data_IF_664462128967
#
_entry.id   IF_664462128967
#
_cell.length_a   1.000
_cell.length_b   1.000
_cell.length_c   1.000
_cell.angle_alpha   90.00
_cell.angle_beta   90.00
_cell.angle_gamma   90.00
#
_symmetry.space_group_name_H-M   'P 1'
#
loop_
_entity.id
_entity.type
_entity.pdbx_description
1 polymer ?
#
# COMPACT_ATOMS: atom_id res chain seq x y z
N UNK A 1 3.81 -17.02 1.56
CA UNK A 1 4.54 -15.66 2.41
C UNK A 1 4.97 -15.89 3.59
N UNK A 2 6.20 -15.36 3.92
CA UNK A 2 6.00 -14.87 5.75
C UNK A 2 5.58 -13.58 5.42
N UNK A 3 4.95 -12.76 5.59
CA UNK A 3 4.18 -11.27 5.82
C UNK A 3 6.09 -10.73 6.20
N UNK A 4 6.67 -9.59 5.34
CA UNK A 4 7.16 -8.84 5.61
C UNK A 4 7.76 -8.37 6.91
N UNK A 5 8.35 -8.27 7.81
CA UNK A 5 8.76 -8.30 9.07
C UNK A 5 8.77 -6.82 9.57
N UNK A 6 8.72 -5.78 8.21
CA UNK A 6 8.49 -4.34 8.81
C UNK A 6 8.15 -3.60 7.25
N UNK A 7 8.31 -2.42 7.45
CA UNK A 7 8.00 -1.39 6.48
C UNK A 7 9.51 -0.31 6.36
N UNK A 8 9.72 0.07 5.16
CA UNK A 8 10.91 0.60 4.91
C UNK A 8 9.87 1.91 4.60
N UNK A 9 9.55 3.12 5.78
CA UNK A 9 8.64 3.93 5.73
C UNK A 9 9.58 5.52 5.50
N UNK A 10 10.65 5.66 5.68
CA UNK A 10 11.70 6.60 4.72
C UNK A 10 12.77 5.92 4.84
N UNK A 11 13.79 6.14 3.31
CA UNK A 11 15.00 5.94 2.93
C UNK A 11 15.61 7.56 3.15
N UNK A 12 16.75 7.05 3.61
CA UNK A 12 17.87 7.54 4.32
C UNK A 12 19.24 7.53 3.57
N UNK A 13 19.50 8.42 2.90
CA UNK A 13 20.96 8.37 2.16
C UNK A 13 22.25 8.36 2.76
N UNK A 14 22.48 8.84 4.08
CA UNK A 14 23.41 9.36 4.86
C UNK A 14 22.95 8.62 6.61
N UNK A 15 21.86 8.26 7.36
CA UNK A 15 21.19 7.57 7.79
C UNK A 15 20.54 6.37 7.89
N UNK A 16 20.51 5.35 8.80
CA UNK A 16 19.87 3.88 8.29
C UNK A 16 18.23 4.68 7.95
N UNK A 17 17.60 3.54 7.46
CA UNK A 17 16.38 3.89 6.83
C UNK A 17 15.31 3.54 8.42
N UNK A 18 14.74 4.55 8.27
CA UNK A 18 13.44 3.93 9.14
C UNK A 18 12.64 3.26 9.15
N UNK A 19 12.82 2.07 9.22
CA UNK A 19 12.22 0.33 9.54
C UNK A 19 10.81 0.57 10.63
N UNK A 20 9.81 0.41 10.27
CA UNK A 20 8.53 -0.23 11.39
C UNK A 20 8.28 -1.18 11.13
N UNK A 21 8.04 -1.79 12.12
CA UNK A 21 7.22 -3.61 12.54
C UNK A 21 5.42 -3.07 12.41
N UNK A 22 4.69 -4.18 11.93
CA UNK A 22 3.45 -4.03 12.06
C UNK A 22 2.68 -3.33 13.39
N UNK A 23 3.50 -4.28 14.44
CA UNK A 23 3.27 -3.98 15.72
C UNK A 23 3.47 -2.40 16.30
N UNK A 24 4.81 -1.85 16.22
CA UNK A 24 4.92 -0.42 15.98
C UNK A 24 3.86 0.40 15.15
N UNK A 25 3.31 0.19 13.93
CA UNK A 25 2.73 0.95 13.51
C UNK A 25 1.29 1.06 14.08
N UNK A 26 1.09 -0.39 14.52
CA UNK A 26 -0.36 -0.29 14.62
C UNK A 26 -0.31 0.23 16.50
N UNK A 27 0.69 0.39 17.33
CA UNK A 27 0.53 1.13 18.29
C UNK A 27 0.29 2.67 18.59
N UNK A 28 1.34 2.98 17.49
CA UNK A 28 1.26 4.81 17.03
C UNK A 28 0.37 4.90 16.60
N UNK A 29 -0.54 4.07 15.40
CA UNK A 29 -1.84 4.99 15.23
C UNK A 29 -2.98 4.47 15.98
N UNK A 30 -3.17 3.42 17.03
CA UNK A 30 -3.74 3.34 18.29
C UNK A 30 -3.76 4.88 19.18
N UNK A 31 -2.98 5.15 19.14
CA UNK A 31 -2.36 6.04 20.50
C UNK A 31 -2.39 7.62 19.95
N UNK A 32 -2.05 7.78 18.32
CA UNK A 32 -2.43 9.02 17.23
C UNK A 32 -3.80 9.23 17.40
N UNK A 33 -4.50 8.40 17.25
CA UNK A 33 -6.21 8.25 17.08
C UNK A 33 -7.07 8.64 18.42
N UNK A 34 -6.14 8.58 19.81
CA UNK A 34 -6.49 8.84 20.74
C UNK A 34 -6.15 10.27 21.30
N UNK A 35 -4.62 10.27 20.54
CA UNK A 35 -4.32 12.40 20.68
C UNK A 35 -5.28 12.77 19.78
N UNK A 36 -5.39 12.49 18.55
CA UNK A 36 -6.17 13.44 17.75
C UNK A 36 -7.17 13.63 17.77
N UNK A 37 -8.27 12.98 18.28
CA UNK A 37 -9.36 13.29 18.71
C UNK A 37 -9.92 13.47 19.80
N UNK A 38 -8.99 13.26 20.84
CA UNK A 38 -9.00 13.70 22.68
C UNK A 38 -9.98 13.24 23.35
N UNK A 39 -10.52 13.35 24.36
CA UNK A 39 -11.72 12.75 25.30
C UNK A 39 -12.58 13.51 25.50
N UNK A 40 -13.41 13.18 26.59
CA UNK A 40 -14.70 14.15 26.91
C UNK A 40 -14.01 15.53 27.94
N UNK A 41 -12.87 15.38 28.29
CA UNK A 41 -12.47 16.15 29.28
C UNK A 41 -11.44 16.74 28.49
N UNK A 42 -10.41 16.20 27.93
CA UNK A 42 -9.43 17.78 26.41
C UNK A 42 -9.96 17.40 25.13
N UNK A 43 -9.45 18.26 24.59
CA UNK A 43 -9.73 18.44 23.08
C UNK A 43 -8.39 17.94 22.72
N UNK A 44 -8.58 17.20 21.21
CA UNK A 44 -7.41 16.91 20.27
C UNK A 44 -6.24 17.24 20.27
N UNK A 45 -5.14 16.98 19.89
CA UNK A 45 -3.77 17.95 19.21
C UNK A 45 -4.54 18.61 18.18
N UNK A 46 -3.43 19.71 17.92
CA UNK A 46 -3.68 20.68 17.00
C UNK A 46 -3.00 19.78 15.48
N UNK A 47 -3.77 19.82 14.66
CA UNK A 47 -3.16 18.41 13.46
C UNK A 47 -2.81 19.99 12.55
N UNK A 48 -1.88 19.85 11.74
CA UNK A 48 -1.81 20.65 9.92
C UNK A 48 -3.12 20.83 9.68
N UNK A 49 -2.82 21.73 9.02
CA UNK A 49 -3.85 22.17 8.18
C UNK A 49 -4.48 21.20 7.05
N UNK A 50 -5.56 20.74 6.95
CA UNK A 50 -6.33 19.81 6.11
C UNK A 50 -6.29 20.01 5.14
N UNK A 51 -5.84 20.60 4.44
CA UNK A 51 -5.94 21.10 3.16
C UNK A 51 -4.76 20.89 2.44
N UNK A 52 -3.82 21.17 3.44
CA UNK A 52 -2.36 20.69 3.06
C UNK A 52 -1.55 19.02 3.28
N UNK A 53 -2.49 18.79 4.01
CA UNK A 53 -2.17 17.63 4.56
C UNK A 53 -2.54 16.47 3.01
N UNK A 54 -4.14 16.99 2.87
CA UNK A 54 -4.66 16.24 1.84
C UNK A 54 -4.16 16.67 0.52
N UNK A 55 -3.52 17.63 0.21
CA UNK A 55 -2.61 18.00 -0.89
C UNK A 55 -1.48 16.77 -0.89
N UNK A 56 -0.79 17.03 -0.10
CA UNK A 56 0.44 15.88 0.00
C UNK A 56 -0.19 14.42 0.06
N UNK A 57 -0.96 14.22 0.66
CA UNK A 57 -1.23 12.84 0.62
C UNK A 57 -1.99 12.18 -0.87
N UNK A 58 -2.66 13.16 -1.64
CA UNK A 58 -3.08 13.22 -3.20
C UNK A 58 -1.72 12.90 -4.03
N UNK A 59 -1.06 13.70 -3.52
CA UNK A 59 0.32 13.88 -4.50
C UNK A 59 1.48 12.74 -4.36
N UNK A 60 0.87 12.14 -2.94
CA UNK A 60 1.99 10.76 -2.40
C UNK A 60 1.12 9.76 -3.31
N UNK A 61 -0.13 9.32 -3.83
CA UNK A 61 -0.74 8.20 -3.49
C UNK A 61 -1.21 8.53 -5.15
N UNK A 62 -0.99 9.77 -5.99
CA UNK A 62 -1.55 9.75 -7.24
C UNK A 62 -2.68 8.80 -7.30
N UNK A 63 -2.98 8.40 -8.75
CA UNK A 63 -3.62 6.91 -8.87
C UNK A 63 -3.84 5.69 -8.43
N UNK A 64 -3.02 5.62 -7.42
CA UNK A 64 -3.38 4.05 -6.87
C UNK A 64 -4.26 3.22 -6.41
N UNK A 65 -5.20 4.85 -6.05
CA UNK A 65 -6.32 4.26 -5.26
C UNK A 65 -7.86 4.43 -7.03
N UNK A 66 -7.34 4.68 -7.43
CA UNK A 66 -8.02 4.28 -8.64
C UNK A 66 -9.18 4.00 -9.13
N UNK A 67 -10.62 3.97 -8.74
CA UNK A 67 -12.06 3.70 -8.80
C UNK A 67 -12.22 3.26 -6.94
N UNK A 68 -11.05 3.32 -6.38
CA UNK A 68 -11.81 3.17 -4.48
C UNK A 68 -11.24 4.30 -3.84
N UNK A 69 -12.31 5.41 -4.03
CA UNK A 69 -12.40 6.42 -3.11
C UNK A 69 -12.15 6.42 -1.83
N UNK A 70 -13.42 5.17 -1.45
CA UNK A 70 -13.51 4.62 0.18
C UNK A 70 -12.03 4.43 0.81
N UNK A 71 -11.20 3.35 -0.11
CA UNK A 71 -10.27 3.01 0.36
C UNK A 71 -9.08 4.05 0.80
N UNK A 72 -9.17 5.09 -0.13
CA UNK A 72 -8.44 6.45 -0.40
C UNK A 72 -8.33 7.23 1.75
N UNK A 73 -9.68 7.22 1.58
CA UNK A 73 -10.38 7.93 2.59
C UNK A 73 -10.07 6.97 4.03
N UNK A 74 -9.91 5.87 3.84
CA UNK A 74 -9.61 4.97 4.72
C UNK A 74 -8.29 5.54 5.20
N UNK A 75 -7.26 4.85 4.04
CA UNK A 75 -5.88 5.58 4.20
C UNK A 75 -5.60 6.45 4.52
N UNK A 76 -5.77 7.88 4.30
CA UNK A 76 -5.99 9.22 4.37
C UNK A 76 -6.34 9.08 6.20
N UNK A 77 -7.49 8.68 6.61
CA UNK A 77 -7.88 8.69 8.46
C UNK A 77 -6.61 7.82 8.64
N UNK A 78 -5.98 6.53 8.79
CA UNK A 78 -5.32 6.31 9.48
C UNK A 78 -3.56 6.53 9.24
N UNK A 79 -3.52 7.16 7.99
CA UNK A 79 -2.04 8.39 7.68
C UNK A 79 -2.08 9.22 9.16
N UNK A 80 -3.55 9.95 9.03
CA UNK A 80 -3.54 11.13 10.25
C UNK A 80 -3.29 10.43 11.63
N UNK A 81 -4.06 9.49 11.86
CA UNK A 81 -4.09 8.97 13.08
C UNK A 81 -2.35 8.38 13.36
N UNK A 82 -1.47 7.77 12.11
CA UNK A 82 -0.45 7.47 12.60
C UNK A 82 0.73 8.61 12.70
N UNK A 83 0.59 9.66 12.14
CA UNK A 83 1.33 10.93 11.99
C UNK A 83 1.20 12.09 13.65
N UNK A 84 -0.22 11.97 14.51
CA UNK A 84 -0.63 12.24 15.30
C UNK A 84 0.02 11.43 16.42
N UNK A 85 0.10 10.25 16.29
CA UNK A 85 0.93 9.57 17.53
C UNK A 85 2.66 9.58 17.43
N UNK A 86 3.03 9.76 15.84
CA UNK A 86 4.45 10.25 16.24
C UNK A 86 4.43 11.89 16.72
N UNK A 87 3.73 12.59 16.61
CA UNK A 87 3.96 13.96 16.90
C UNK A 87 3.99 14.36 18.09
N UNK A 88 2.76 13.52 18.73
CA UNK A 88 2.52 13.23 20.04
C UNK A 88 3.79 12.62 21.18
N UNK A 89 4.35 11.49 20.58
CA UNK A 89 5.48 11.33 20.88
C UNK A 89 6.72 12.51 21.07
N UNK A 90 6.66 12.67 19.72
CA UNK A 90 7.54 13.91 19.99
C UNK A 90 7.41 15.37 20.98
N UNK A 91 6.12 15.27 21.05
CA UNK A 91 5.80 16.59 22.13
C UNK A 91 5.39 17.75 21.23
N UNK A 92 5.41 17.44 20.01
CA UNK A 92 4.92 18.67 18.96
C UNK A 92 3.77 18.52 19.07
N UNK A 93 2.94 19.79 19.08
CA UNK A 93 1.74 20.28 19.41
C UNK A 93 1.52 21.44 18.50
N UNK A 94 2.41 21.89 17.26
CA UNK A 94 2.63 23.30 16.89
C UNK A 94 1.25 23.14 15.73
N UNK A 95 1.05 22.34 15.14
CA UNK A 95 -0.10 22.17 13.79
C UNK A 95 0.37 22.61 12.78
N UNK A 96 2.13 22.20 12.51
CA UNK A 96 2.51 22.78 11.83
C UNK A 96 3.07 21.51 11.04
N UNK A 97 3.13 21.23 9.82
CA UNK A 97 3.36 19.76 8.63
C UNK A 97 4.66 19.62 8.78
N UNK A 98 4.86 18.16 9.57
CA UNK A 98 6.08 17.74 9.49
C UNK A 98 6.22 16.90 8.07
N UNK A 99 6.94 17.09 7.01
CA UNK A 99 6.60 16.34 5.43
C UNK A 99 6.98 15.03 5.57
N UNK A 100 8.21 14.44 6.37
CA UNK A 100 9.06 13.45 6.53
C UNK A 100 7.97 12.74 7.23
N UNK A 101 7.44 13.07 8.65
CA UNK A 101 6.77 12.36 9.35
C UNK A 101 5.28 12.03 8.60
N UNK A 102 4.76 13.18 7.87
CA UNK A 102 3.43 12.87 6.84
C UNK A 102 3.87 12.07 6.09
N UNK A 103 5.06 11.68 5.51
CA UNK A 103 5.64 10.57 3.93
C UNK A 103 5.59 9.30 4.87
N UNK A 104 5.89 9.13 5.73
CA UNK A 104 5.97 8.26 6.84
C UNK A 104 5.01 7.86 6.85
N UNK A 105 4.04 8.49 7.18
CA UNK A 105 2.19 8.03 8.13
C UNK A 105 1.56 7.95 6.33
N UNK A 106 1.85 8.42 5.13
CA UNK A 106 1.08 7.67 4.16
C UNK A 106 1.57 6.37 3.63
N UNK A 107 2.88 6.06 3.98
CA UNK A 107 3.90 4.86 3.80
C UNK A 107 3.80 3.83 4.59
N UNK A 108 3.61 4.17 5.49
CA UNK A 108 2.87 3.12 6.93
C UNK A 108 1.34 2.98 6.31
N UNK A 109 -0.14 3.47 6.11
CA UNK A 109 -1.39 3.73 5.53
C UNK A 109 -1.71 2.73 4.57
N UNK A 110 -0.61 2.94 3.86
CA UNK A 110 -0.69 2.42 1.80
C UNK A 110 0.08 1.46 1.72
N UNK A 111 0.91 0.85 2.63
CA UNK A 111 2.21 -0.02 1.89
C UNK A 111 3.13 0.35 1.21
N UNK A 112 2.83 1.86 1.35
CA UNK A 112 3.82 2.48 -0.25
C UNK A 112 2.84 2.20 -1.42
N UNK A 113 3.85 3.31 -2.63
CA UNK A 113 3.11 3.63 -3.60
C UNK A 113 4.38 3.10 -4.86
N UNK A 114 3.96 2.16 -5.87
CA UNK A 114 4.76 2.00 -7.14
C UNK A 114 4.11 2.23 -8.24
N UNK A 115 5.07 2.85 -9.71
CA UNK A 115 4.61 3.05 -10.78
C UNK A 115 5.18 1.87 -11.49
N UNK A 116 4.12 0.97 -11.75
CA UNK A 116 4.49 -0.54 -12.53
C UNK A 116 4.36 -0.03 -14.33
N UNK A 117 5.38 -0.44 -14.45
CA UNK A 117 5.70 0.06 -15.79
C UNK A 117 5.46 1.27 -15.97
N UNK A 118 4.89 2.16 -15.76
CA UNK A 118 5.47 3.41 -16.44
C UNK A 118 3.49 3.54 -16.55
N UNK A 119 2.76 2.74 -16.47
CA UNK A 119 1.30 2.38 -16.54
C UNK A 119 0.54 2.82 -15.39
N UNK A 120 0.72 3.59 -14.27
CA UNK A 120 0.31 3.85 -13.48
C UNK A 120 0.34 3.51 -12.11
N UNK A 121 -0.04 3.97 -10.95
CA UNK A 121 0.70 4.02 -9.31
C UNK A 121 -0.31 2.17 -8.80
N UNK A 122 0.55 1.68 -8.10
CA UNK A 122 -0.32 0.50 -7.20
C UNK A 122 -0.19 0.76 -5.77
N UNK A 123 -0.69 0.48 -4.89
CA UNK A 123 -0.65 0.22 -3.89
C UNK A 123 0.07 -1.12 -3.85
N UNK A 124 1.53 -0.60 -2.78
CA UNK A 124 2.52 -2.59 -2.31
C UNK A 124 2.01 -2.75 -1.36
N UNK A 125 2.11 -4.00 -1.41
CA UNK A 125 2.16 -4.97 -0.20
C UNK A 125 3.02 -4.21 0.66
N UNK A 126 2.49 -3.90 2.04
CA UNK A 126 2.70 -3.70 2.95
C UNK A 126 3.93 -3.94 3.63
N UNK A 127 5.25 -3.76 3.32
CA UNK A 127 6.34 -3.85 3.75
C UNK A 127 7.40 -5.09 2.93
N UNK A 128 6.96 -4.57 1.36
CA UNK A 128 6.98 -5.21 0.45
C UNK A 128 8.11 -3.66 -0.62
N UNK A 129 8.93 -4.39 -0.53
CA UNK A 129 10.01 -3.27 -1.88
C UNK A 129 9.63 -3.04 -3.21
N UNK A 130 9.28 -2.06 -3.74
CA UNK A 130 9.16 -2.65 -5.42
C UNK A 130 9.79 -3.17 -6.16
N UNK A 131 10.88 -3.42 -5.68
CA UNK A 131 11.97 -4.27 -6.40
C UNK A 131 11.36 -6.31 -6.27
N UNK A 132 10.86 -6.42 -5.12
CA UNK A 132 10.12 -7.49 -4.62
C UNK A 132 8.72 -7.52 -5.62
N UNK A 133 8.40 -6.54 -5.52
CA UNK A 133 6.69 -6.64 -5.99
C UNK A 133 7.21 -6.81 -7.37
N UNK A 134 7.64 -6.57 -8.01
CA UNK A 134 8.02 -6.61 -9.55
C UNK A 134 8.45 -7.72 -9.78
N UNK A 135 9.25 -8.93 -9.00
CA UNK A 135 9.08 -10.52 -9.03
C UNK A 135 8.62 -11.05 -9.03
N UNK A 136 7.45 -10.62 -7.70
CA UNK A 136 6.25 -11.31 -7.06
C UNK A 136 4.94 -11.60 -8.52
N UNK A 137 5.08 -10.19 -9.56
CA UNK A 137 4.30 -10.05 -10.71
C UNK A 137 4.96 -10.70 -11.45
N UNK A 138 5.76 -10.91 -11.87
CA UNK A 138 6.52 -11.75 -12.57
C UNK A 138 5.94 -13.51 -12.14
N UNK A 139 5.87 -13.46 -11.48
CA UNK A 139 5.89 -15.17 -10.57
C UNK A 139 4.46 -14.97 -10.86
N UNK A 140 3.65 -14.50 -10.34
CA UNK A 140 1.87 -14.43 -10.12
C UNK A 140 1.75 -14.54 -11.83
N UNK A 141 2.41 -13.38 -12.75
CA UNK A 141 1.86 -13.93 -14.21
C UNK A 141 2.52 -15.13 -14.74
N UNK A 142 3.49 -15.47 -14.90
CA UNK A 142 3.40 -17.13 -14.77
C UNK A 142 2.61 -18.17 -14.79
N UNK A 143 2.48 -17.99 -13.18
CA UNK A 143 1.02 -18.99 -12.80
C UNK A 143 -0.07 -18.73 -13.01
N UNK A 144 -0.79 -17.61 -12.50
CA UNK A 144 -1.88 -17.23 -12.68
C UNK A 144 -2.27 -16.59 -14.15
N UNK A 145 -1.62 -16.47 -15.05
CA UNK A 145 -1.94 -15.78 -16.77
C UNK A 145 -1.38 -16.92 -17.46
N UNK A 146 -0.06 -17.19 -17.74
CA UNK A 146 0.36 -17.67 -18.48
C UNK A 146 -0.03 -19.86 -17.92
N UNK A 147 0.84 -19.97 -17.02
CA UNK A 147 0.14 -21.43 -16.59
C UNK A 147 -1.33 -21.55 -16.55
N UNK A 148 -2.18 -20.84 -16.44
CA UNK A 148 -3.65 -21.18 -16.64
C UNK A 148 -4.09 -20.74 -18.18
N UNK A 149 -3.59 -21.21 -19.39
CA UNK A 149 -3.62 -20.88 -20.47
C UNK A 149 -4.33 -19.43 -21.14
N UNK A 150 -4.46 -18.16 -20.07
CA UNK A 150 -4.98 -17.18 -20.56
C UNK A 150 -4.39 -16.49 -21.50
N UNK A 151 -4.66 -16.12 -22.92
CA UNK A 151 -3.76 -15.20 -23.87
C UNK A 151 -3.69 -13.54 -23.51
N UNK A 152 -2.85 -13.72 -23.18
CA UNK A 152 -2.34 -12.28 -23.10
C UNK A 152 -1.69 -11.55 -24.36
N UNK A 153 -2.27 -10.36 -25.47
CA UNK A 153 -1.38 -9.74 -25.91
C UNK A 153 0.01 -9.53 -25.93
N UNK A 154 0.97 -9.46 -26.80
CA UNK A 154 2.02 -9.25 -26.61
C UNK A 154 2.61 -7.38 -26.63
N UNK A 155 3.34 -7.04 -25.24
CA UNK A 155 3.38 -5.91 -25.11
C UNK A 155 3.41 -5.98 -23.46
N UNK A 156 3.57 -4.62 -22.82
CA UNK A 156 3.33 -4.00 -21.71
C UNK A 156 2.07 -3.76 -21.04
N UNK A 157 2.00 -4.18 -19.89
CA UNK A 157 0.85 -4.16 -19.28
C UNK A 157 0.43 -3.11 -17.95
N UNK A 158 0.23 -2.30 -17.23
CA UNK A 158 -0.05 -2.16 -15.90
C UNK A 158 -0.85 -2.68 -15.27
N UNK A 159 -0.79 -2.24 -14.09
CA UNK A 159 -1.51 -2.94 -12.80
C UNK A 159 -3.11 -1.73 -12.11
N UNK A 160 -3.81 -2.20 -11.40
CA UNK A 160 -4.37 -1.51 -10.64
C UNK A 160 -4.74 -1.91 -9.66
N UNK A 161 -4.59 -1.11 -8.17
CA UNK A 161 -4.64 -1.78 -6.67
C UNK A 161 -6.16 -2.35 -6.65
N UNK A 162 -6.88 -3.63 -6.33
CA UNK A 162 -7.80 -3.83 -5.77
C UNK A 162 -7.82 -4.33 -5.09
N UNK A 163 -7.31 -5.34 -3.97
CA UNK A 163 -7.60 -5.42 -2.60
C UNK A 163 -6.14 -5.99 -2.05
N UNK A 164 -6.16 -6.41 -0.89
CA UNK A 164 -4.87 -6.78 -0.25
C UNK A 164 -3.79 -7.59 -0.94
N UNK A 165 -2.78 -6.88 -1.95
CA UNK A 165 -2.24 -7.77 -2.69
C UNK A 165 -2.98 -8.31 -3.66
N UNK A 166 -3.71 -7.63 -3.95
CA UNK A 166 -4.49 -8.04 -5.39
C UNK A 166 -4.45 -6.65 -6.40
N UNK A 167 -4.08 -7.46 -7.43
CA UNK A 167 -4.29 -6.69 -8.87
C UNK A 167 -4.69 -7.07 -10.00
N UNK A 168 -5.71 -5.99 -10.54
CA UNK A 168 -6.25 -6.17 -12.19
C UNK A 168 -4.61 -5.43 -12.94
N UNK A 169 -5.20 -6.50 -14.21
CA UNK A 169 -4.22 -6.34 -15.12
C UNK A 169 -4.94 -5.85 -16.26
N UNK A 170 -3.79 -4.34 -16.62
CA UNK A 170 -4.38 -3.28 -17.42
C UNK A 170 -3.98 -3.52 -18.74
N UNK A 171 -4.84 -3.45 -19.63
CA UNK A 171 -4.05 -3.33 -21.12
C UNK A 171 -4.72 -2.47 -22.22
N UNK A 172 -4.12 -1.16 -22.63
CA UNK A 172 -5.19 -0.11 -23.05
C UNK A 172 -5.74 0.44 -22.08
N UNK A 173 -6.87 0.62 -22.11
CA UNK A 173 -7.92 1.41 -22.11
C UNK A 173 -8.86 0.55 -20.71
N UNK A 174 -8.46 -0.88 -21.43
CA UNK A 174 -9.29 -2.01 -20.33
C UNK A 174 -8.66 -2.76 -19.46
N UNK A 175 -9.33 -4.18 -18.84
CA UNK A 175 -8.63 -5.12 -18.18
C UNK A 175 -8.27 -6.30 -19.12
N UNK A 176 -7.55 -7.40 -18.73
CA UNK A 176 -7.37 -8.54 -19.52
C UNK A 176 -8.08 -9.23 -19.16
N UNK A 177 -8.92 -9.90 -19.52
CA UNK A 177 -9.97 -10.94 -19.40
C UNK A 177 -10.20 -12.63 -19.56
N UNK A 178 -10.62 -13.39 -18.58
CA UNK A 178 -10.55 -14.26 -18.62
C UNK A 178 -11.30 -15.25 -19.36
N UNK A 179 -11.42 -16.29 -20.02
CA UNK A 179 -12.77 -17.06 -20.95
C UNK A 179 -14.29 -16.72 -20.60
N UNK A 180 -14.23 -16.72 -19.11
CA UNK A 180 -15.91 -16.19 -18.88
C UNK A 180 -15.97 -14.50 -18.78
N UNK A 181 -14.88 -13.74 -19.27
CA UNK A 181 -15.27 -12.45 -19.49
C UNK A 181 -14.83 -11.58 -17.90
N UNK A 182 -15.28 -12.54 -17.19
CA UNK A 182 -13.99 -11.62 -15.97
C UNK A 182 -13.17 -11.01 -16.03
N UNK A 183 -12.39 -9.89 -15.52
CA UNK A 183 -11.43 -9.76 -15.49
C UNK A 183 -10.25 -10.43 -14.73
N UNK A 184 -8.50 -10.52 -15.21
CA UNK A 184 -8.05 -11.03 -14.55
C UNK A 184 -7.50 -10.70 -13.27
N UNK A 185 -7.23 -11.20 -12.47
CA UNK A 185 -6.81 -10.50 -10.92
C UNK A 185 -5.42 -11.32 -10.53
N UNK A 186 -4.18 -10.52 -10.50
CA UNK A 186 -3.37 -10.80 -9.80
C UNK A 186 -3.06 -11.40 -8.14
N UNK A 187 -3.32 -12.16 -7.38
CA UNK A 187 -2.91 -12.11 -6.32
C UNK A 187 -1.31 -12.71 -5.49
N UNK A 188 -0.96 -11.52 -5.00
CA UNK A 188 0.62 -12.05 -4.44
C UNK A 188 0.31 -13.29 -3.37
N UNK A 189 -0.52 -13.12 -2.80
CA UNK A 189 -0.16 -14.12 -1.26
C UNK A 189 -0.99 -15.35 -1.65
N UNK A 190 -1.01 -15.96 -3.32
CA UNK A 190 -1.64 -17.05 -3.55
C UNK A 190 -0.09 -17.94 -3.73
N UNK A 191 0.21 -18.73 -2.79
CA UNK A 191 1.79 -19.36 -2.70
C UNK A 191 0.97 -20.52 -4.06
N UNK A 192 2.46 -21.41 -4.99
CA UNK A 192 2.39 -22.31 -5.62
C UNK A 192 0.59 -23.66 -4.90
N UNK A 193 -0.20 -23.22 -4.94
CA UNK A 193 -0.60 -24.95 -5.01
C UNK A 193 0.52 -26.18 -5.57
N UNK A 194 0.81 -26.23 -5.07
CA UNK A 194 1.59 -27.49 -5.71
C UNK A 194 0.91 -28.61 -5.08
N UNK A 195 0.24 -29.04 -6.57
CA UNK A 195 -0.66 -30.29 -7.00
C UNK A 195 0.92 -31.49 -6.59
N UNK A 196 0.66 -32.02 -4.92
CA UNK A 196 1.58 -33.04 -4.93
C UNK A 196 0.43 -34.12 -5.73
N UNK A 197 0.14 -34.28 -7.07
CA UNK A 197 -0.16 -35.53 -7.72
C UNK A 197 1.10 -36.24 -7.61
N UNK A 198 1.36 -37.12 -5.91
CA UNK A 198 2.39 -38.16 -5.94
C UNK A 198 1.71 -39.28 -5.37
N UNK A 199 0.42 -39.93 -6.30
CA UNK A 199 0.04 -41.35 -5.56
C UNK A 199 0.51 -42.19 -5.02
N UNK A 200 0.63 -42.68 -3.47
CA UNK A 200 0.78 -43.94 -3.45
C UNK A 200 -0.03 -44.83 -3.52
N UNK A 201 0.84 -45.90 -4.66
CA UNK A 201 0.36 -47.71 -4.67
C UNK A 201 0.80 -47.91 -3.38
#
# INVERSE_FOLDING_TARGET
>A
MDKPSSLIAQENWINPDITISPSQASKTILAGSAARKGTKDAKGMTMPKENDMRLEFSSAVQNAFAGDAQGAAMAYEVAKDYYAGIMAQKGDYSGVLDDDIWKQAVNVSTGGVHDYNGMGYVLLPWGMSPEQFDKQVDQAWQTQVTGAGIKAPPGQYGLQSYGDSQYLVKLGAGYLLKSDGSPVILDLTQQRQRFIEGIPQ
#
